data_IF_644002110393
#
_entry.id   IF_644002110393
#
_cell.length_a   1.000
_cell.length_b   1.000
_cell.length_c   1.000
_cell.angle_alpha   90.00
_cell.angle_beta   90.00
_cell.angle_gamma   90.00
#
_symmetry.space_group_name_H-M   'P 1'
#
loop_
_entity.id
_entity.type
_entity.pdbx_description
1 polymer ?
#
# COMPACT_ATOMS: atom_id res chain seq x y z
N UNK A 1 13.16 7.66 17.40
CA UNK A 1 13.02 7.58 16.04
C UNK A 1 12.21 8.29 15.33
N UNK A 2 11.52 9.26 14.95
CA UNK A 2 9.80 9.43 14.11
C UNK A 2 10.22 10.31 13.11
N UNK A 3 9.14 9.92 12.33
CA UNK A 3 8.39 10.98 11.15
C UNK A 3 6.89 10.91 10.98
N UNK A 4 6.59 11.90 10.49
CA UNK A 4 4.82 12.07 9.77
C UNK A 4 4.97 12.44 8.78
N UNK A 5 4.04 11.50 7.81
CA UNK A 5 4.24 11.84 6.69
C UNK A 5 2.53 11.77 5.58
N UNK A 6 2.09 12.65 4.55
CA UNK A 6 0.94 12.20 4.34
C UNK A 6 1.07 11.84 2.90
N UNK A 7 0.04 10.41 2.61
CA UNK A 7 -0.17 9.86 1.53
C UNK A 7 -1.32 10.42 0.90
N UNK A 8 -1.50 10.24 -0.16
CA UNK A 8 -2.66 10.06 -1.10
C UNK A 8 -3.35 9.22 -1.37
N UNK A 9 -4.34 8.45 -1.65
CA UNK A 9 -5.18 7.67 -2.28
C UNK A 9 -5.16 7.43 -3.91
N UNK A 10 -5.33 6.35 -4.46
CA UNK A 10 -5.34 6.10 -5.63
C UNK A 10 -6.51 5.22 -6.15
N UNK A 11 -6.66 5.17 -7.17
CA UNK A 11 -7.72 4.74 -8.02
C UNK A 11 -7.43 3.72 -9.40
N UNK A 12 -7.03 2.29 -9.26
CA UNK A 12 -6.69 1.85 -10.38
C UNK A 12 -7.79 1.95 -11.66
N UNK A 13 -6.93 2.12 -12.75
CA UNK A 13 -7.76 2.20 -13.98
C UNK A 13 -7.92 1.02 -14.48
N UNK A 14 -7.08 0.46 -14.89
CA UNK A 14 -6.14 -1.06 -14.90
C UNK A 14 -6.44 -1.93 -13.61
N UNK A 15 -6.93 -2.63 -13.50
CA UNK A 15 -7.29 -3.62 -12.22
C UNK A 15 -5.82 -4.35 -11.90
N UNK A 16 -5.09 -3.84 -10.88
CA UNK A 16 -3.94 -5.45 -10.24
C UNK A 16 -5.29 -6.41 -9.61
N UNK A 17 -5.07 -7.65 -10.27
CA UNK A 17 -5.61 -8.53 -10.32
C UNK A 17 -4.75 -9.91 -10.28
N UNK A 18 -4.57 -10.66 -9.50
CA UNK A 18 -4.23 -11.79 -8.90
C UNK A 18 -2.48 -11.76 -8.71
N UNK A 19 -1.98 -12.82 -8.08
CA UNK A 19 -0.53 -12.70 -7.92
C UNK A 19 0.52 -13.00 -7.95
N UNK A 20 1.61 -13.51 -9.07
CA UNK A 20 2.56 -14.28 -9.55
C UNK A 20 3.52 -14.94 -8.13
N UNK A 21 4.05 -13.68 -7.43
CA UNK A 21 4.43 -14.78 -6.10
C UNK A 21 3.58 -13.85 -5.11
N UNK A 22 3.09 -14.57 -4.47
CA UNK A 22 2.39 -14.80 -3.09
C UNK A 22 3.21 -14.00 -1.87
N UNK A 23 4.69 -14.62 -1.85
CA UNK A 23 5.76 -14.02 -0.53
C UNK A 23 5.83 -12.34 -0.86
N UNK A 24 6.43 -12.09 -2.00
CA UNK A 24 6.96 -10.92 -2.04
C UNK A 24 5.99 -10.10 -2.87
N UNK A 25 4.73 -10.73 -2.58
CA UNK A 25 3.61 -9.73 -2.96
C UNK A 25 3.25 -9.04 -5.24
N UNK A 26 4.35 -10.15 -5.81
CA UNK A 26 4.54 -9.58 -7.04
C UNK A 26 3.18 -9.86 -8.08
N UNK A 27 2.79 -8.61 -8.32
CA UNK A 27 1.42 -8.63 -9.34
C UNK A 27 1.38 -10.10 -10.57
N UNK A 28 0.15 -10.67 -10.98
CA UNK A 28 0.31 -11.42 -12.04
C UNK A 28 0.12 -10.47 -13.13
N UNK A 29 -0.18 -9.15 -13.29
CA UNK A 29 -0.04 -8.82 -14.66
C UNK A 29 0.05 -6.89 -13.72
N UNK A 30 0.32 -6.52 -15.26
CA UNK A 30 0.64 -4.62 -14.47
C UNK A 30 -0.69 -3.80 -14.39
N UNK A 31 -0.49 -3.01 -13.96
CA UNK A 31 -1.61 -1.84 -13.27
C UNK A 31 -1.53 -0.69 -13.26
N UNK A 32 -2.89 0.51 -13.69
CA UNK A 32 -2.23 1.74 -14.00
C UNK A 32 -3.19 2.62 -13.28
N UNK A 33 -3.24 3.24 -12.24
CA UNK A 33 -3.79 4.64 -11.58
C UNK A 33 -3.76 5.40 -11.57
N UNK A 34 -4.67 6.25 -11.27
CA UNK A 34 -4.83 7.73 -10.70
C UNK A 34 -4.48 8.20 -9.77
N UNK A 35 -3.78 9.12 -8.95
CA UNK A 35 -3.70 9.26 -7.52
C UNK A 35 -4.36 10.42 -7.76
N UNK A 36 -5.02 10.64 -6.63
CA UNK A 36 -6.06 11.66 -5.62
C UNK A 36 -5.75 12.72 -4.88
N UNK A 37 -6.05 13.70 -5.15
CA UNK A 37 -5.86 15.03 -4.51
C UNK A 37 -6.34 15.07 -3.55
N UNK A 38 -7.79 15.00 -3.32
CA UNK A 38 -8.53 15.38 -2.24
C UNK A 38 -8.50 14.39 -1.34
N UNK A 39 -8.46 13.11 -1.05
CA UNK A 39 -7.93 12.05 -0.25
C UNK A 39 -6.61 11.68 -0.03
N UNK A 40 -6.54 11.51 1.57
CA UNK A 40 -5.39 11.47 1.88
C UNK A 40 -5.22 10.58 3.63
N UNK A 41 -4.34 10.09 3.72
CA UNK A 41 -3.96 9.46 5.13
C UNK A 41 -2.27 9.65 5.57
N UNK A 42 -2.63 10.51 6.85
CA UNK A 42 -1.40 10.52 7.68
C UNK A 42 -1.04 10.13 8.64
N UNK A 43 0.27 9.66 8.34
CA UNK A 43 0.83 8.43 9.12
C UNK A 43 2.28 8.70 10.09
N UNK A 44 2.51 8.95 11.28
CA UNK A 44 3.50 9.10 12.43
C UNK A 44 3.73 7.72 12.61
N UNK A 45 5.03 7.57 12.60
CA UNK A 45 5.87 6.14 12.48
C UNK A 45 6.58 6.59 13.73
N UNK A 46 7.16 5.89 15.16
CA UNK A 46 8.14 6.25 16.06
C UNK A 46 8.22 5.01 16.64
N UNK A 47 9.33 4.42 16.45
CA UNK A 47 10.41 3.41 16.67
C UNK A 47 11.19 4.47 18.24
N UNK A 48 11.05 3.32 19.25
CA UNK A 48 11.16 3.16 20.80
C UNK A 48 11.52 1.55 21.10
N UNK A 49 12.60 2.04 21.54
CA UNK A 49 13.28 0.86 22.23
C UNK A 49 12.76 0.18 23.59
N UNK A 50 11.95 1.36 24.45
CA UNK A 50 10.95 0.89 25.67
C UNK A 50 9.79 -0.25 25.08
N UNK A 51 9.42 -0.07 23.85
CA UNK A 51 8.02 -0.80 23.30
C UNK A 51 8.31 -2.37 23.00
N UNK A 52 7.46 -3.11 23.44
CA UNK A 52 7.67 -4.86 23.94
C UNK A 52 7.22 -5.18 22.18
N UNK A 53 6.30 -4.46 21.66
CA UNK A 53 5.29 -4.46 20.80
C UNK A 53 5.14 -3.51 19.58
N UNK A 54 4.75 -3.47 18.11
CA UNK A 54 4.53 -2.53 17.40
C UNK A 54 3.09 -2.04 17.52
N UNK A 55 2.44 -1.06 17.63
CA UNK A 55 1.25 -0.74 18.28
C UNK A 55 0.74 0.05 17.05
N UNK A 56 -0.53 -0.10 16.34
CA UNK A 56 -1.33 0.84 15.49
C UNK A 56 -3.00 1.22 15.76
N UNK A 57 -2.81 2.63 15.43
CA UNK A 57 -4.23 2.77 15.53
C UNK A 57 -4.21 3.46 14.33
N UNK A 58 -5.83 3.47 13.85
CA UNK A 58 -6.42 4.52 12.98
C UNK A 58 -7.49 5.63 13.33
N UNK A 59 -7.67 6.37 13.43
CA UNK A 59 -7.99 7.49 13.73
C UNK A 59 -8.45 7.76 14.88
N UNK A 60 -7.21 7.41 15.87
CA UNK A 60 -7.73 7.47 16.98
C UNK A 60 -8.20 6.01 17.86
N UNK A 61 -8.41 5.25 17.10
CA UNK A 61 -9.11 3.81 18.00
C UNK A 61 -7.55 2.96 17.32
N UNK A 62 -7.35 2.12 18.47
CA UNK A 62 -6.35 1.02 18.44
C UNK A 62 -7.04 -0.23 17.57
N UNK A 63 -6.17 -0.76 16.04
CA UNK A 63 -6.74 -1.53 15.14
C UNK A 63 -5.60 -2.89 15.45
N UNK A 64 -6.29 -3.76 16.49
CA UNK A 64 -5.51 -4.91 16.95
C UNK A 64 -5.23 -6.39 15.51
N UNK A 65 -6.61 -5.69 14.77
CA UNK A 65 -6.70 -6.77 13.87
C UNK A 65 -5.85 -6.65 12.52
N UNK A 66 -4.89 -5.48 12.29
CA UNK A 66 -4.35 -4.76 11.63
C UNK A 66 -2.58 -4.68 12.00
N UNK A 67 -2.64 -4.90 13.05
CA UNK A 67 -1.00 -4.75 13.93
C UNK A 67 -0.26 -5.63 13.41
N UNK A 68 -0.31 -6.98 12.65
CA UNK A 68 0.16 -8.12 12.31
C UNK A 68 0.42 -7.18 10.65
N UNK A 69 -0.13 -6.72 9.93
CA UNK A 69 0.10 -6.09 8.63
C UNK A 69 1.30 -4.78 8.36
N UNK A 70 1.14 -4.39 9.77
CA UNK A 70 1.98 -3.12 10.34
C UNK A 70 3.10 -3.32 10.62
N UNK A 71 3.24 -4.60 10.93
CA UNK A 71 4.58 -5.21 12.07
C UNK A 71 4.92 -5.81 10.85
N UNK A 72 4.58 -6.52 9.80
CA UNK A 72 5.10 -6.91 8.23
C UNK A 72 5.78 -5.94 7.89
N UNK A 73 4.92 -4.63 7.53
CA UNK A 73 5.97 -3.34 6.67
C UNK A 73 6.91 -2.73 7.62
N UNK A 74 6.76 -3.08 8.82
CA UNK A 74 7.92 -2.73 9.46
C UNK A 74 9.31 -3.57 9.78
N UNK A 75 9.00 -4.69 9.74
CA UNK A 75 9.45 -5.49 9.64
C UNK A 75 11.43 -5.61 8.56
N UNK A 76 10.24 -5.14 7.29
CA UNK A 76 10.84 -4.92 6.22
C UNK A 76 12.19 -4.01 6.00
N UNK A 77 11.64 -2.93 6.88
CA UNK A 77 12.34 -1.29 6.84
C UNK A 77 13.20 -1.52 8.16
N UNK A 78 12.72 -2.58 9.11
CA UNK A 78 13.72 -2.39 10.22
C UNK A 78 14.87 -3.48 9.68
N UNK A 79 14.67 -4.21 8.62
CA UNK A 79 15.86 -5.42 8.10
C UNK A 79 17.00 -4.40 6.91
N UNK A 80 15.94 -3.58 6.36
CA UNK A 80 17.04 -2.76 6.05
C UNK A 80 17.82 -1.90 6.48
N UNK A 81 17.59 -1.03 7.98
CA UNK A 81 18.31 -0.25 8.96
C UNK A 81 18.79 -1.00 9.46
N UNK A 82 18.49 -2.46 9.91
CA UNK A 82 19.86 -3.12 10.71
C UNK A 82 18.95 -2.73 12.27
N UNK A 83 17.68 -2.27 12.55
CA UNK A 83 17.41 -2.06 14.23
C UNK A 83 16.40 -3.25 14.50
N UNK A 84 15.82 -3.07 15.40
CA UNK A 84 15.06 -4.61 16.64
C UNK A 84 13.61 -3.33 16.99
N UNK A 85 14.17 -2.17 17.42
CA UNK A 85 13.10 -1.38 17.97
C UNK A 85 11.93 -1.57 17.40
N UNK A 86 10.95 -2.04 17.96
CA UNK A 86 8.98 -1.91 17.45
C UNK A 86 8.89 -0.36 17.72
N UNK A 87 7.56 -0.37 17.04
CA UNK A 87 7.25 1.42 16.73
C UNK A 87 5.82 1.38 16.68
N UNK A 88 5.43 2.84 17.33
CA UNK A 88 3.99 3.19 17.73
C UNK A 88 3.69 3.74 15.98
N UNK A 89 2.85 3.42 15.51
CA UNK A 89 2.03 3.78 14.59
C UNK A 89 0.81 4.69 14.42
N UNK A 90 0.90 5.68 14.45
CA UNK A 90 -1.08 6.56 14.35
C UNK A 90 -0.82 7.15 13.10
N UNK A 91 -2.23 6.73 12.66
CA UNK A 91 -2.85 6.60 11.23
C UNK A 91 -3.76 7.40 11.78
N UNK A 92 -4.11 8.56 10.49
CA UNK A 92 -5.64 9.29 10.03
C UNK A 92 -5.57 9.68 8.46
N UNK A 93 -7.08 9.39 8.67
CA UNK A 93 -7.56 9.63 6.74
C UNK A 93 -8.55 10.63 7.29
N UNK A 94 -9.01 11.63 5.99
CA UNK A 94 -10.12 12.37 6.18
C UNK A 94 -11.25 11.68 4.97
N UNK A 95 -11.33 10.52 5.02
CA UNK A 95 -12.58 9.82 4.19
C UNK A 95 -12.79 8.44 5.26
N UNK A 96 -14.29 8.01 4.97
CA UNK A 96 -14.52 7.20 5.66
C UNK A 96 -13.83 5.81 5.34
N UNK A 97 -13.61 4.89 6.33
CA UNK A 97 -12.59 4.02 6.29
C UNK A 97 -13.38 2.82 5.49
N UNK A 98 -14.83 2.63 5.94
CA UNK A 98 -15.44 1.54 5.53
C UNK A 98 -15.40 1.77 3.48
N UNK A 99 -15.23 2.47 3.02
CA UNK A 99 -15.69 3.08 1.71
C UNK A 99 -14.77 2.24 0.64
N UNK A 100 -13.85 1.12 1.36
CA UNK A 100 -13.18 0.82 0.61
C UNK A 100 -11.70 1.27 0.13
N UNK A 101 -11.80 2.35 0.20
CA UNK A 101 -10.53 3.25 -0.53
C UNK A 101 -9.60 3.21 0.71
N UNK A 102 -9.78 3.37 1.72
CA UNK A 102 -8.83 3.33 3.09
C UNK A 102 -7.94 2.17 3.16
N UNK A 103 -8.48 0.70 3.00
CA UNK A 103 -7.92 -0.19 3.07
C UNK A 103 -6.93 -0.90 2.42
N UNK A 104 -6.51 -0.28 1.71
CA UNK A 104 -5.35 -0.63 0.26
C UNK A 104 -4.59 0.13 0.15
N UNK A 105 -4.63 1.38 -0.62
CA UNK A 105 -3.63 2.59 -0.82
C UNK A 105 -3.13 3.19 0.40
N UNK A 106 -3.62 4.11 0.60
CA UNK A 106 -3.38 5.30 1.56
C UNK A 106 -3.05 4.60 2.94
N UNK A 107 -4.10 4.09 3.97
CA UNK A 107 -3.84 3.31 4.87
C UNK A 107 -3.11 2.35 5.15
N UNK A 108 -2.40 1.96 4.59
CA UNK A 108 -1.07 0.59 4.25
C UNK A 108 -0.15 1.10 3.78
N UNK A 109 0.29 2.53 2.87
CA UNK A 109 1.02 3.00 2.81
C UNK A 109 1.92 3.90 3.58
N UNK A 110 1.33 4.53 4.39
CA UNK A 110 1.41 5.97 5.18
C UNK A 110 2.66 5.13 6.22
N UNK A 111 2.56 3.68 6.71
CA UNK A 111 3.83 3.58 7.54
C UNK A 111 5.01 3.44 6.73
N UNK A 112 5.00 2.64 5.38
CA UNK A 112 6.47 2.71 4.79
C UNK A 112 7.21 4.11 4.30
N UNK A 113 6.44 4.74 4.44
CA UNK A 113 7.71 6.21 4.00
C UNK A 113 8.20 6.79 4.99
N UNK A 114 6.57 6.43 6.26
CA UNK A 114 6.79 6.99 7.09
C UNK A 114 7.88 6.82 8.43
N UNK A 115 8.39 5.17 8.43
CA UNK A 115 9.37 4.48 8.93
C UNK A 115 10.65 4.53 8.29
N UNK A 116 10.35 4.86 6.69
CA UNK A 116 11.58 4.97 6.08
C UNK A 116 12.25 6.20 6.37
N UNK A 117 11.87 7.46 6.52
CA UNK A 117 11.91 8.56 7.10
C UNK A 117 12.52 8.59 8.36
N UNK A 118 11.32 8.01 9.47
CA UNK A 118 11.93 7.91 10.59
C UNK A 118 13.44 7.12 11.28
N UNK A 119 13.95 6.12 10.02
CA UNK A 119 14.72 5.41 10.21
C UNK A 119 16.37 5.96 9.57
N UNK A 120 15.82 7.11 8.62
CA UNK A 120 16.58 7.77 7.86
C UNK A 120 17.27 7.20 6.43
N UNK A 121 16.53 5.88 6.23
CA UNK A 121 16.78 5.09 5.33
C UNK A 121 16.90 6.42 3.50
N UNK A 122 17.85 6.11 3.13
CA UNK A 122 18.37 6.48 1.82
C UNK A 122 18.01 5.48 0.95
N UNK A 123 16.29 5.52 0.39
CA UNK A 123 15.70 4.90 -0.33
C UNK A 123 15.31 5.98 -1.56
N UNK A 124 14.97 5.31 -2.68
CA UNK A 124 14.98 5.96 -3.75
C UNK A 124 13.13 5.87 -3.68
N UNK A 125 12.65 6.51 -4.38
CA UNK A 125 11.11 6.36 -4.86
C UNK A 125 10.88 4.89 -4.93
N UNK A 126 11.66 4.74 -6.14
CA UNK A 126 11.52 3.34 -6.75
C UNK A 126 11.67 2.10 -5.66
N UNK A 127 12.71 2.04 -5.11
CA UNK A 127 12.61 1.18 -4.20
C UNK A 127 11.95 1.06 -2.67
N UNK A 128 11.47 2.69 -2.23
CA UNK A 128 10.21 2.35 -1.51
C UNK A 128 9.00 1.71 -2.22
N UNK A 129 8.67 1.68 -3.27
CA UNK A 129 7.60 0.98 -4.20
C UNK A 129 7.57 -0.39 -4.45
N UNK A 130 9.19 -0.88 -4.54
CA UNK A 130 9.20 -2.10 -4.26
C UNK A 130 8.72 -3.02 -2.40
N UNK A 131 9.12 -2.16 -1.83
CA UNK A 131 9.15 -2.49 -0.63
C UNK A 131 7.67 -2.36 -0.28
N UNK A 132 7.04 -1.14 -0.79
CA UNK A 132 5.20 -1.02 -0.29
C UNK A 132 4.61 -2.06 -1.52
N UNK A 133 5.43 -1.97 -2.47
CA UNK A 133 4.45 -3.70 -2.57
C UNK A 133 4.20 -4.32 -2.05
N UNK A 134 5.46 -5.09 -1.47
CA UNK A 134 5.00 -6.10 -0.66
C UNK A 134 4.12 -6.35 0.54
N UNK A 135 3.29 -4.76 0.77
CA UNK A 135 3.07 -4.68 1.77
C UNK A 135 1.14 -4.73 0.45
N UNK A 136 1.51 -4.14 -0.59
CA UNK A 136 0.27 -3.73 -1.33
C UNK A 136 0.53 -3.05 -3.02
N UNK A 137 0.42 -3.75 -3.96
CA UNK A 137 0.45 -3.29 -5.21
C UNK A 137 -0.58 -1.63 -5.50
N UNK A 138 -1.30 -1.48 -4.96
CA UNK A 138 -1.84 -0.34 -4.63
C UNK A 138 -1.53 0.64 -3.52
N UNK A 139 -0.12 0.20 -2.60
CA UNK A 139 0.32 0.61 -1.94
C UNK A 139 1.52 1.82 -2.99
N UNK A 140 2.25 0.51 -3.24
CA UNK A 140 3.49 1.09 -4.53
C UNK A 140 2.88 2.38 -5.13
N UNK A 141 1.70 2.13 -5.90
CA UNK A 141 1.32 2.92 -6.82
C UNK A 141 1.45 4.78 -5.89
N UNK A 142 1.01 4.64 -4.89
CA UNK A 142 0.78 6.01 -4.02
C UNK A 142 1.65 6.55 -3.06
N UNK A 143 3.50 5.86 -4.12
CA UNK A 143 4.65 6.45 -4.14
C UNK A 143 4.25 7.74 -5.03
N UNK A 144 3.79 7.95 -5.99
CA UNK A 144 3.65 9.00 -7.14
C UNK A 144 2.61 9.62 -7.32
N UNK A 145 2.51 10.51 -7.35
CA UNK A 145 1.38 11.63 -7.99
C UNK A 145 1.15 11.13 -9.65
N UNK A 146 0.00 11.89 -9.86
CA UNK A 146 -0.60 11.49 -11.18
C UNK A 146 -0.92 10.37 -12.22
N UNK A 147 -0.58 10.00 -12.64
CA UNK A 147 -0.83 8.41 -13.25
C UNK A 147 -0.16 7.57 -13.00
N UNK A 148 -0.24 6.34 -12.24
CA UNK A 148 1.38 5.86 -11.80
C UNK A 148 1.25 4.85 -12.34
N UNK A 149 1.67 4.28 -13.01
CA UNK A 149 1.86 2.42 -13.42
C UNK A 149 3.05 1.73 -12.22
N UNK A 150 2.23 0.23 -12.72
CA UNK A 150 2.63 -0.33 -11.47
C UNK A 150 3.08 -1.74 -12.88
N UNK A 151 4.54 -2.05 -12.27
CA UNK A 151 5.34 -3.29 -13.16
C UNK A 151 5.14 -4.48 -12.92
N UNK A 152 4.90 -5.42 -13.77
CA UNK A 152 4.38 -6.12 -12.94
C UNK A 152 5.44 -7.42 -12.66
N UNK A 153 6.95 -6.92 -13.49
CA UNK A 153 8.27 -7.60 -13.16
C UNK A 153 8.46 -9.02 -13.65
N UNK A 154 9.13 -9.42 -13.67
CA UNK A 154 9.39 -10.95 -14.24
C UNK A 154 10.68 -12.11 -13.68
N UNK A 155 11.67 -10.39 -12.93
CA UNK A 155 12.34 -11.38 -12.19
C UNK A 155 11.66 -11.98 -10.84
N UNK A 156 12.77 -13.30 -10.21
CA UNK A 156 12.49 -14.16 -9.23
C UNK A 156 12.45 -13.61 -8.51
N UNK A 157 13.15 -12.45 -7.61
CA UNK A 157 13.34 -11.69 -6.39
C UNK A 157 12.58 -10.46 -6.21
N UNK A 158 11.83 -10.05 -7.62
CA UNK A 158 10.94 -9.29 -7.73
C UNK A 158 11.32 -7.68 -7.93
N UNK A 159 12.95 -7.70 -7.95
CA UNK A 159 13.30 -5.89 -7.78
C UNK A 159 12.79 -5.25 -9.11
N UNK A 160 12.09 -6.28 -10.32
CA UNK A 160 12.13 -5.39 -11.36
C UNK A 160 10.46 -5.64 -11.33
N UNK A 161 9.35 -5.20 -10.38
CA UNK A 161 8.52 -5.22 -10.01
C UNK A 161 8.38 -3.72 -9.25
N UNK A 162 7.79 -2.60 -9.90
CA UNK A 162 7.78 -1.66 -8.70
C UNK A 162 7.01 -0.50 -9.71
N UNK A 163 6.55 0.58 -8.94
CA UNK A 163 5.72 1.24 -9.46
C UNK A 163 6.21 2.71 -9.84
N UNK A 164 5.96 3.46 -10.96
CA UNK A 164 6.36 4.45 -11.31
C UNK A 164 5.82 5.66 -11.73
N UNK A 165 5.68 7.01 -12.02
CA UNK A 165 4.74 7.63 -12.55
C UNK A 165 4.88 7.92 -14.42
N UNK A 166 3.81 7.32 -14.80
CA UNK A 166 3.18 7.76 -16.35
C UNK A 166 3.46 9.07 -16.70
N UNK A 167 2.14 10.34 -16.36
CA UNK A 167 1.86 10.90 -16.61
C UNK A 167 2.06 11.85 -15.30
N UNK A 168 2.15 13.16 -14.78
CA UNK A 168 1.71 14.08 -14.41
C UNK A 168 0.53 14.19 -14.14
N UNK A 169 -0.16 14.97 -13.30
CA UNK A 169 -1.66 15.27 -12.70
C UNK A 169 -2.23 16.49 -13.75
N UNK A 170 -1.16 17.69 -14.47
CA UNK A 170 -1.48 18.37 -15.19
C UNK A 170 -1.83 18.13 -16.96
N UNK A 171 -0.78 17.09 -16.98
CA UNK A 171 -0.83 16.99 -18.41
C UNK A 171 -2.31 15.87 -18.36
N UNK A 172 -3.23 15.83 -17.66
CA UNK A 172 -4.09 15.80 -17.96
C UNK A 172 -5.51 15.50 -16.46
N UNK A 173 -6.00 16.99 -16.66
CA UNK A 173 -6.81 17.22 -15.79
C UNK A 173 -8.31 16.47 -15.16
N UNK A 174 -8.22 15.54 -14.64
CA UNK A 174 -9.25 14.59 -14.51
C UNK A 174 -10.23 15.32 -13.05
N UNK A 175 -11.29 15.20 -13.06
CA UNK A 175 -12.60 15.61 -12.05
C UNK A 175 -12.98 13.67 -11.63
N UNK A 176 -12.82 13.60 -10.33
CA UNK A 176 -13.57 12.63 -9.58
C UNK A 176 -14.25 12.21 -8.99
N UNK A 177 -15.32 11.95 -9.26
CA UNK A 177 -16.76 11.70 -8.88
C UNK A 177 -16.84 10.60 -7.50
N UNK A 178 -16.41 10.59 -6.67
CA UNK A 178 -16.93 9.01 -5.84
C UNK A 178 -18.00 9.24 -5.17
N UNK A 179 -19.17 8.22 -5.63
CA UNK A 179 -20.67 7.44 -5.02
C UNK A 179 -20.28 6.77 -4.03
N UNK A 180 -20.21 6.91 -2.67
CA UNK A 180 -20.64 5.92 -1.86
C UNK A 180 -22.15 5.51 -1.73
N UNK A 181 -21.87 4.51 -2.39
CA UNK A 181 -23.21 2.98 -1.98
C UNK A 181 -23.72 2.82 -0.70
N UNK A 182 -22.39 2.59 0.04
CA UNK A 182 -22.75 1.63 1.76
C UNK A 182 -21.45 2.21 2.34
N UNK A 183 -22.01 2.56 4.07
CA UNK A 183 -21.11 2.86 4.81
C UNK A 183 -20.38 1.93 5.20
N UNK A 184 -20.95 0.57 5.29
CA UNK A 184 -20.46 -0.78 6.13
C UNK A 184 -18.87 -1.23 5.50
N UNK A 185 -18.49 -1.85 6.25
CA UNK A 185 -17.23 -3.10 5.87
C UNK A 185 -17.40 -3.52 5.03
N UNK A 186 -16.66 -4.37 4.20
CA UNK A 186 -16.76 -5.34 3.34
C UNK A 186 -16.43 -6.39 3.95
N UNK A 187 -17.82 -7.42 3.84
CA UNK A 187 -18.06 -8.83 4.62
C UNK A 187 -16.56 -9.59 4.03
N UNK A 188 -15.93 -9.33 2.94
CA UNK A 188 -14.74 -10.23 2.31
C UNK A 188 -14.05 -9.21 2.38
N UNK A 189 -12.75 -9.27 2.72
CA UNK A 189 -11.48 -8.51 1.87
C UNK A 189 -10.91 -8.92 0.74
N UNK A 190 -10.23 -8.07 -0.08
CA UNK A 190 -9.78 -8.27 -1.35
C UNK A 190 -8.79 -9.66 -1.60
N UNK A 191 -8.04 -9.48 -0.40
CA UNK A 191 -6.95 -10.44 -0.23
C UNK A 191 -7.52 -12.30 -0.16
N UNK A 192 -8.52 -12.37 0.88
CA UNK A 192 -9.37 -13.04 0.89
C UNK A 192 -9.96 -13.54 -0.63
N UNK A 193 -10.48 -12.86 -1.43
CA UNK A 193 -11.02 -13.11 -2.36
C UNK A 193 -9.71 -13.49 -3.59
N UNK A 194 -7.99 -13.09 -3.05
CA UNK A 194 -7.43 -13.63 -4.38
C UNK A 194 -6.97 -14.64 -4.12
N UNK A 195 -6.54 -15.35 -2.46
CA UNK A 195 -6.29 -16.66 -1.44
C UNK A 195 -7.13 -17.73 -2.40
N UNK A 196 -8.44 -17.51 -2.57
CA UNK A 196 -9.46 -18.41 -3.17
C UNK A 196 -8.92 -19.16 -4.83
N UNK A 197 -8.94 -18.33 -5.56
CA UNK A 197 -8.85 -18.05 -6.66
C UNK A 197 -8.22 -18.71 -7.09
N UNK A 198 -7.28 -19.23 -6.89
CA UNK A 198 -5.86 -20.29 -7.92
C UNK A 198 -6.53 -21.40 -8.78
N UNK A 199 -8.07 -21.47 -7.97
CA UNK A 199 -8.98 -22.51 -8.71
C UNK A 199 -9.31 -22.40 -10.62
N UNK A 200 -9.48 -21.27 -11.11
CA UNK A 200 -10.07 -21.26 -12.12
C UNK A 200 -9.06 -20.90 -13.14
N UNK A 201 -8.02 -21.76 -13.42
CA UNK A 201 -6.74 -21.81 -14.32
C UNK A 201 -7.77 -23.53 -15.14
N UNK A 202 -7.97 -22.54 -16.16
CA UNK A 202 -8.36 -23.41 -17.77
C UNK A 202 -9.73 -22.49 -18.23
N UNK A 203 -9.32 -21.39 -18.65
CA UNK A 203 -10.55 -20.85 -19.99
C UNK A 203 -9.94 -21.89 -21.04
N UNK A 204 -10.26 -23.03 -21.28
CA UNK A 204 -10.10 -23.73 -22.71
C UNK A 204 -10.32 -22.77 -24.03
N UNK A 205 -9.24 -22.72 -24.87
CA UNK A 205 -9.10 -22.01 -26.11
C UNK A 205 -10.09 -22.62 -26.58
N UNK A 206 -10.98 -21.46 -27.49
CA UNK A 206 -11.90 -22.08 -28.21
C UNK A 206 -11.24 -21.99 -29.16
N UNK A 207 -10.89 -22.94 -30.38
CA UNK A 207 -10.83 -23.06 -31.56
C UNK A 207 -11.83 -23.00 -32.51
#
# INVERSE_FOLDING_TARGET
MKATVRARANIALIKYWGKADVALNVPAVGSLSITLDSLWSETEVEFDTGLSSDMFSLNGQVRRERNGRVTECLNLLRSHAGVESFAKVLSRNNFPTSAGLASSASGFFGPHRAAAHALDLDLTPRDLSIIARQGSGSAARSIFGGFVEMHAGSMADGSDSFAEPLLDAEAWPLEVVIAITERGEKAVSSRQVWSNRRRVRRITRIG
#
